data_IF_939986352380
#
_entry.id   IF_939986352380
#
_cell.length_a   1.000
_cell.length_b   1.000
_cell.length_c   1.000
_cell.angle_alpha   90.00
_cell.angle_beta   90.00
_cell.angle_gamma   90.00
#
_symmetry.space_group_name_H-M   'P 1'
#
loop_
_entity.id
_entity.type
_entity.pdbx_description
1 polymer ?
#
# COMPACT_ATOMS: atom_id res chain seq x y z
N UNK A 1 10.03 -10.32 6.63
CA UNK A 1 11.00 -10.18 5.96
C UNK A 1 12.28 -10.55 6.26
N UNK A 2 12.68 -10.74 7.38
CA UNK A 2 13.83 -11.16 7.27
C UNK A 2 14.57 -12.73 6.95
N UNK A 3 13.73 -13.41 7.17
CA UNK A 3 14.01 -14.61 6.88
C UNK A 3 13.84 -15.38 5.53
N UNK A 4 12.81 -14.53 4.64
CA UNK A 4 11.85 -14.73 3.77
C UNK A 4 13.53 -13.86 2.13
N UNK A 5 14.22 -12.98 2.88
CA UNK A 5 15.34 -12.26 1.76
C UNK A 5 16.67 -13.30 2.44
N UNK A 6 16.45 -14.00 3.41
CA UNK A 6 18.09 -14.76 3.56
C UNK A 6 17.72 -16.21 2.97
N UNK A 7 16.45 -16.58 2.79
CA UNK A 7 15.89 -18.00 2.74
C UNK A 7 15.18 -18.28 1.56
N UNK A 8 14.69 -17.34 1.20
CA UNK A 8 13.70 -17.93 -0.03
C UNK A 8 13.69 -17.70 -1.56
N UNK A 9 15.34 -17.24 -1.48
CA UNK A 9 15.81 -17.24 -2.74
C UNK A 9 15.37 -16.63 -3.97
N UNK A 10 14.97 -15.41 -3.58
CA UNK A 10 14.17 -14.16 -4.41
C UNK A 10 15.67 -13.68 -4.89
N UNK A 11 14.74 -13.33 -6.27
CA UNK A 11 15.81 -12.75 -7.35
C UNK A 11 15.41 -11.18 -7.33
N UNK A 12 17.10 -10.38 -7.11
CA UNK A 12 16.74 -8.98 -7.34
C UNK A 12 16.24 -8.45 -8.27
N UNK A 13 15.73 -7.82 -9.12
CA UNK A 13 15.33 -7.15 -10.21
C UNK A 13 14.27 -8.13 -10.76
N UNK A 14 13.64 -9.31 -10.72
CA UNK A 14 12.66 -10.05 -11.00
C UNK A 14 11.55 -10.60 -10.05
N UNK A 15 12.18 -10.57 -9.12
CA UNK A 15 10.78 -10.99 -7.96
C UNK A 15 10.13 -9.67 -7.13
N UNK A 16 8.50 -9.61 -6.69
CA UNK A 16 8.43 -8.52 -5.54
C UNK A 16 8.14 -9.18 -4.27
N UNK A 17 7.79 -8.19 -3.73
CA UNK A 17 7.45 -8.43 -2.20
C UNK A 17 6.29 -7.73 -1.73
N UNK A 18 5.51 -8.51 -1.20
CA UNK A 18 3.92 -8.40 -0.93
C UNK A 18 3.45 -8.10 0.31
N UNK A 19 4.27 -7.76 1.09
CA UNK A 19 4.03 -7.42 2.54
C UNK A 19 3.03 -6.32 2.69
N UNK A 20 1.61 -6.51 3.74
CA UNK A 20 1.07 -5.31 4.45
C UNK A 20 1.18 -4.44 5.30
N UNK A 21 1.70 -3.20 5.38
CA UNK A 21 1.60 -2.44 6.41
C UNK A 21 0.67 -2.66 7.33
N UNK A 22 -1.07 -2.80 6.61
CA UNK A 22 -2.38 -2.84 7.64
C UNK A 22 -2.43 -4.37 8.53
N UNK A 23 -1.38 -5.53 7.86
CA UNK A 23 -1.46 -6.24 8.59
C UNK A 23 0.05 -6.61 9.13
N UNK A 24 0.97 -5.55 9.50
CA UNK A 24 2.14 -6.09 9.41
C UNK A 24 3.12 -4.86 10.30
N UNK A 25 2.15 -4.67 11.45
CA UNK A 25 2.34 -3.73 13.00
C UNK A 25 2.26 -1.92 12.16
N UNK A 26 1.84 -2.05 10.55
CA UNK A 26 1.54 -0.04 10.18
C UNK A 26 2.98 -0.02 9.71
N UNK A 27 3.09 1.02 9.10
CA UNK A 27 3.67 2.13 8.59
C UNK A 27 5.39 1.96 9.47
N UNK A 28 5.42 2.07 10.75
CA UNK A 28 6.29 2.10 11.35
C UNK A 28 7.52 0.75 10.80
N UNK A 29 6.88 -0.04 11.12
CA UNK A 29 7.15 -1.85 11.21
C UNK A 29 7.29 -1.96 9.33
N UNK A 30 6.66 -1.48 8.18
CA UNK A 30 6.91 -1.39 7.22
C UNK A 30 8.46 -0.75 6.32
N UNK A 31 8.52 0.57 7.20
CA UNK A 31 9.45 1.26 7.06
C UNK A 31 10.64 0.36 7.50
N UNK A 32 10.86 -0.35 8.62
CA UNK A 32 12.09 -1.14 8.70
C UNK A 32 12.09 -2.08 8.41
N UNK A 33 10.94 -3.26 7.24
CA UNK A 33 11.24 -3.86 6.41
C UNK A 33 11.80 -3.97 5.08
N UNK A 34 11.66 -2.12 5.06
CA UNK A 34 11.88 -1.70 4.02
C UNK A 34 13.70 -1.62 3.82
N UNK A 35 14.16 -1.47 4.77
CA UNK A 35 15.53 -1.34 5.47
C UNK A 35 16.05 -2.29 5.33
N UNK A 36 14.91 -3.39 5.82
CA UNK A 36 16.13 -5.25 5.51
C UNK A 36 16.00 -5.75 4.10
N UNK A 37 14.97 -5.09 3.34
CA UNK A 37 15.20 -5.65 1.81
C UNK A 37 16.76 -4.72 1.59
N UNK A 38 16.47 -3.30 1.50
CA UNK A 38 17.52 -2.75 1.04
C UNK A 38 18.92 -3.05 1.47
N UNK A 39 18.95 -3.21 2.76
CA UNK A 39 20.47 -4.16 3.29
C UNK A 39 20.74 -5.75 2.82
N UNK A 40 19.79 -6.10 2.27
CA UNK A 40 20.22 -7.62 1.28
C UNK A 40 20.15 -7.23 -0.05
N UNK A 41 20.23 -6.18 -0.59
CA UNK A 41 20.59 -5.83 -2.17
C UNK A 41 19.58 -5.35 -2.61
N UNK A 42 17.96 -5.34 -2.42
CA UNK A 42 16.82 -5.40 -3.30
C UNK A 42 16.54 -3.73 -3.29
N UNK A 43 16.02 -3.72 -4.45
CA UNK A 43 15.29 -1.70 -4.41
C UNK A 43 14.07 -2.17 -3.73
N UNK A 44 13.72 -0.99 -2.93
CA UNK A 44 12.31 -1.02 -2.66
C UNK A 44 11.36 -0.71 -3.70
N UNK A 45 11.89 -0.79 -5.17
CA UNK A 45 10.98 -0.82 -6.19
C UNK A 45 10.69 -2.39 -6.24
N UNK A 46 11.14 -3.25 -5.78
CA UNK A 46 10.47 -4.64 -5.87
C UNK A 46 8.78 -4.89 -4.77
N UNK A 47 8.73 -3.78 -4.12
CA UNK A 47 7.64 -3.76 -3.42
C UNK A 47 6.36 -3.35 -3.51
N UNK A 48 5.48 -4.52 -3.80
CA UNK A 48 4.09 -3.90 -4.08
C UNK A 48 3.12 -4.13 -2.86
N UNK A 49 2.60 -3.65 -2.32
CA UNK A 49 2.00 -4.15 -1.07
C UNK A 49 0.61 -4.84 -1.63
N UNK A 50 -0.19 -5.40 -0.48
CA UNK A 50 -1.25 -6.99 -0.86
C UNK A 50 -2.41 -5.55 -0.18
N UNK A 51 -3.50 -5.49 -0.49
CA UNK A 51 -4.55 -4.80 0.48
C UNK A 51 -5.40 -4.24 -0.11
N UNK A 52 -5.27 -3.49 -1.11
CA UNK A 52 -5.99 -2.79 -2.17
C UNK A 52 -6.60 -1.72 -1.70
N UNK A 53 -6.33 -1.28 -0.35
CA UNK A 53 -6.56 -0.07 0.50
C UNK A 53 -6.11 1.41 -0.31
N UNK A 54 -6.42 2.47 0.36
CA UNK A 54 -6.08 3.74 -0.20
C UNK A 54 -4.89 4.30 0.60
N UNK A 55 -4.36 3.56 1.81
CA UNK A 55 -3.31 3.97 2.93
C UNK A 55 -2.43 3.13 1.96
N UNK A 56 -2.41 1.88 1.57
CA UNK A 56 -1.16 1.53 0.58
C UNK A 56 -1.22 1.80 -0.56
N UNK A 57 -2.00 2.61 -1.26
CA UNK A 57 -1.31 3.63 -2.47
C UNK A 57 -0.81 4.57 -2.03
N UNK A 58 -1.04 5.33 -0.90
CA UNK A 58 -0.31 6.38 -0.21
C UNK A 58 1.37 5.99 0.57
N UNK A 59 1.30 4.72 0.80
CA UNK A 59 2.51 4.30 1.44
C UNK A 59 3.27 3.95 0.27
N UNK A 60 3.19 3.34 -0.94
CA UNK A 60 3.65 3.02 -2.33
C UNK A 60 4.21 4.82 -2.69
N UNK A 61 3.39 5.71 -3.06
CA UNK A 61 3.51 6.98 -3.90
C UNK A 61 4.52 7.58 -2.42
N UNK A 62 4.26 7.70 -1.22
CA UNK A 62 5.52 8.14 -0.36
C UNK A 62 6.12 7.63 0.06
N UNK A 63 6.76 6.01 -0.28
CA UNK A 63 8.12 5.81 0.10
C UNK A 63 8.74 5.16 -1.33
N UNK A 64 8.17 5.67 -2.53
CA UNK A 64 8.70 5.31 -3.98
C UNK A 64 8.48 3.89 -4.06
N UNK A 65 7.82 2.71 -3.59
CA UNK A 65 7.58 1.83 -4.03
C UNK A 65 7.13 1.37 -5.34
N UNK A 66 7.34 -0.10 -5.62
CA UNK A 66 6.89 -0.18 -7.45
C UNK A 66 5.12 -0.12 -7.56
N UNK A 67 4.37 -0.49 -6.42
CA UNK A 67 3.07 0.09 -6.68
C UNK A 67 2.53 -0.58 -5.71
N UNK A 68 1.23 -0.76 -5.78
CA UNK A 68 0.20 -1.64 -4.79
C UNK A 68 -0.79 -2.22 -5.45
N UNK A 69 -1.29 -3.36 -4.97
CA UNK A 69 -2.48 -3.52 -5.28
C UNK A 69 -3.78 -2.99 -5.42
N UNK A 70 -4.84 -3.27 -6.21
CA UNK A 70 -5.88 -2.45 -6.12
C UNK A 70 -6.98 -3.53 -6.55
N UNK A 71 -8.39 -3.50 -5.43
CA UNK A 71 -9.42 -4.37 -5.48
C UNK A 71 -10.93 -3.83 -6.53
N UNK A 72 -11.08 -3.36 -7.15
CA UNK A 72 -12.00 -2.93 -8.16
C UNK A 72 -13.23 -3.97 -7.90
N UNK A 73 -14.94 -3.56 -7.15
CA UNK A 73 -15.61 -4.27 -7.28
C UNK A 73 -15.58 -5.57 -6.15
N UNK A 74 -15.07 -5.75 -5.10
CA UNK A 74 -14.34 -6.44 -4.18
C UNK A 74 -14.28 -5.45 -2.33
N UNK A 75 -14.96 -5.95 -1.76
CA UNK A 75 -14.36 -5.13 -0.18
C UNK A 75 -14.86 -3.92 -0.04
N UNK A 76 -15.59 -3.47 -1.05
CA UNK A 76 -16.57 -1.66 -0.97
C UNK A 76 -16.96 -1.62 0.30
N UNK A 77 -16.65 -0.58 1.59
CA UNK A 77 -16.21 0.69 0.89
C UNK A 77 -14.73 0.67 1.12
N UNK A 78 -14.05 -0.34 1.69
CA UNK A 78 -12.99 -0.20 2.37
C UNK A 78 -11.68 -0.30 0.79
N UNK A 79 -11.87 -1.54 0.32
CA UNK A 79 -11.15 -1.71 -0.78
C UNK A 79 -11.76 -0.54 -2.08
N UNK A 80 -10.29 -0.10 -2.86
CA UNK A 80 -10.35 0.75 -3.54
C UNK A 80 -10.14 2.04 -3.60
N UNK A 81 -10.22 3.13 -4.54
CA UNK A 81 -9.56 4.22 -4.22
C UNK A 81 -10.94 5.37 -4.30
N UNK A 82 -10.75 6.73 -4.08
CA UNK A 82 -11.80 7.76 -4.40
C UNK A 82 -12.05 8.05 -5.97
N UNK A 83 -13.01 8.14 -6.20
CA UNK A 83 -13.03 9.03 -7.66
C UNK A 83 -12.27 10.16 -7.63
N UNK A 84 -11.50 11.16 -7.13
CA UNK A 84 -10.56 11.94 -7.08
C UNK A 84 -9.57 11.36 -7.61
N UNK A 85 -9.01 9.86 -7.50
CA UNK A 85 -7.72 9.52 -7.81
C UNK A 85 -7.35 9.69 -9.50
N UNK A 86 -6.64 9.87 -9.99
CA UNK A 86 -6.29 10.14 -11.31
C UNK A 86 -5.74 8.83 -11.54
N UNK A 87 -6.38 7.91 -12.62
CA UNK A 87 -6.13 6.69 -13.23
C UNK A 87 -4.89 7.42 -14.52
N UNK A 88 -3.83 7.08 -15.07
CA UNK A 88 -3.08 7.88 -16.09
C UNK A 88 -2.00 6.70 -16.69
N UNK A 89 -2.08 6.38 -17.99
CA UNK A 89 -0.95 5.28 -18.37
C UNK A 89 -0.47 3.83 -17.18
N UNK A 90 -1.29 3.16 -16.77
CA UNK A 90 -1.43 2.16 -16.05
C UNK A 90 -1.02 2.53 -14.00
N UNK A 91 -0.99 4.54 -13.79
CA UNK A 91 -0.48 4.12 -12.57
C UNK A 91 -2.01 5.61 -11.92
N UNK A 92 -1.64 5.09 -10.68
CA UNK A 92 -3.01 6.00 -9.52
C UNK A 92 -2.34 6.80 -9.21
N UNK A 93 -2.81 8.26 -8.79
CA UNK A 93 -2.29 9.08 -7.96
C UNK A 93 -3.31 9.25 -6.85
N UNK A 94 -3.00 9.70 -6.09
CA UNK A 94 -3.72 9.86 -4.76
C UNK A 94 -3.96 11.68 -4.89
N UNK A 95 -5.33 11.74 -4.25
CA UNK A 95 -5.97 13.43 -4.46
C UNK A 95 -4.87 13.85 -3.37
N UNK A 96 -5.22 15.32 -3.65
CA UNK A 96 -4.66 16.47 -2.33
C UNK A 96 -4.94 16.48 -1.19
N UNK A 97 -6.13 15.88 -0.72
CA UNK A 97 -7.22 15.46 0.76
C UNK A 97 -6.21 15.50 1.31
N UNK A 98 -6.50 16.03 2.92
CA UNK A 98 -5.46 16.04 3.72
C UNK A 98 -5.23 14.47 4.71
N UNK A 99 -4.21 14.15 5.52
CA UNK A 99 -4.12 12.59 5.61
C UNK A 99 -3.68 11.66 4.55
N UNK A 100 -5.11 10.57 4.70
CA UNK A 100 -5.19 9.59 3.49
C UNK A 100 -6.26 9.75 2.96
N UNK A 101 -6.75 11.07 3.10
CA UNK A 101 -8.05 11.14 1.74
C UNK A 101 -9.37 10.15 2.12
N UNK A 102 -9.74 9.57 3.50
CA UNK A 102 -10.89 8.42 3.53
C UNK A 102 -11.95 9.70 3.53
N UNK A 103 -12.42 10.48 3.99
CA UNK A 103 -13.53 11.68 3.73
C UNK A 103 -14.17 11.65 2.08
N UNK A 104 -12.66 11.52 1.05
CA UNK A 104 -13.24 11.19 -0.14
C UNK A 104 -13.61 10.06 -0.40
N UNK A 105 -13.88 9.10 0.16
CA UNK A 105 -13.83 7.64 -0.34
C UNK A 105 -15.29 7.26 0.27
N UNK A 106 -16.45 7.24 -0.97
CA UNK A 106 -17.76 6.93 -0.68
C UNK A 106 -17.97 5.99 -0.10
N UNK A 107 -18.53 6.31 0.92
CA UNK A 107 -19.41 5.10 1.94
C UNK A 107 -18.41 4.88 3.06
N UNK A 108 -17.15 5.42 3.18
CA UNK A 108 -16.25 4.95 4.43
C UNK A 108 -16.51 6.03 5.26
N UNK A 109 -17.14 7.66 5.42
CA UNK A 109 -17.30 8.26 6.28
C UNK A 109 -18.76 7.57 6.99
N UNK A 110 -19.53 7.34 6.43
CA UNK A 110 -20.89 7.01 7.19
C UNK A 110 -20.32 5.68 8.23
N UNK A 111 -19.64 4.92 8.14
CA UNK A 111 -18.94 3.46 8.67
C UNK A 111 -18.05 4.19 9.78
N UNK A 112 -17.34 5.63 9.81
CA UNK A 112 -16.47 5.79 10.49
C UNK A 112 -17.41 6.81 11.50
N UNK A 113 -18.33 7.15 11.17
CA UNK A 113 -18.95 8.58 11.85
C UNK A 113 -20.01 7.27 13.07
N UNK A 114 -20.70 6.15 12.41
CA UNK A 114 -20.98 4.76 13.02
C UNK A 114 -20.35 4.10 14.26
N UNK A 115 -18.75 4.20 14.11
CA UNK A 115 -18.23 3.85 14.68
C UNK A 115 -17.70 4.70 15.85
N UNK A 116 -17.60 5.59 15.92
CA UNK A 116 -17.46 7.05 16.81
C UNK A 116 -18.39 7.53 17.59
N UNK A 117 -19.51 7.36 17.27
CA UNK A 117 -20.71 7.76 18.00
C UNK A 117 -21.15 9.37 17.51
#
# INVERSE_FOLDING_TARGET
MTNLVRYGGMRPGHDIFQMDAGLSYGLTEYARMLAVLEAHGFDRRCAYPHGGHLINLHIAAGLGLGGCESYPGVFAPFGGYSPGCVLSDGAITPTDAPGFGLEQKAGLTELIDDLLG
#
